data_IF_552916616152
#
_entry.id   IF_552916616152
#
_cell.length_a   1.000
_cell.length_b   1.000
_cell.length_c   1.000
_cell.angle_alpha   90.00
_cell.angle_beta   90.00
_cell.angle_gamma   90.00
#
_symmetry.space_group_name_H-M   'P 1'
#
loop_
_entity.id
_entity.type
_entity.pdbx_description
1 polymer ?
#
# COMPACT_ATOMS: atom_id res chain seq x y z
N UNK A 1 -8.99 -17.60 7.29
CA UNK A 1 -8.27 -17.57 6.96
C UNK A 1 -7.73 -16.56 7.19
N UNK A 2 -6.59 -16.16 6.97
CA UNK A 2 -5.53 -15.98 6.28
C UNK A 2 -5.07 -14.20 6.27
N UNK A 3 -6.00 -13.68 6.61
CA UNK A 3 -4.97 -12.64 7.02
C UNK A 3 -5.05 -11.74 8.59
N UNK A 4 -3.84 -12.28 8.47
CA UNK A 4 -3.41 -11.54 10.05
C UNK A 4 -3.48 -10.39 9.99
N UNK A 5 -2.90 -9.41 9.61
CA UNK A 5 -2.73 -7.77 9.45
C UNK A 5 -3.11 -7.34 8.18
N UNK A 6 -3.86 -6.18 8.58
CA UNK A 6 -3.84 -4.83 7.56
C UNK A 6 -3.28 -3.79 7.65
N UNK A 7 -2.64 -3.42 6.67
CA UNK A 7 -1.86 -2.16 7.01
C UNK A 7 -2.05 -1.36 5.74
N UNK A 8 -2.43 0.24 6.13
CA UNK A 8 -2.94 1.41 4.72
C UNK A 8 -1.50 2.26 4.83
N UNK A 9 -1.23 2.00 3.78
CA UNK A 9 -0.19 2.70 3.41
C UNK A 9 0.22 3.92 2.50
N UNK A 10 0.36 4.79 3.02
CA UNK A 10 0.66 6.28 1.96
C UNK A 10 1.54 6.48 1.14
N UNK A 11 1.84 6.60 0.10
CA UNK A 11 3.05 6.71 -1.00
C UNK A 11 3.20 8.21 -1.50
N UNK A 12 4.14 8.62 -1.43
CA UNK A 12 4.66 10.20 -1.92
C UNK A 12 5.85 9.74 -3.07
N UNK A 13 5.32 10.33 -4.02
CA UNK A 13 6.19 10.01 -5.23
C UNK A 13 7.26 11.52 -5.64
N UNK A 14 8.30 11.37 -5.43
CA UNK A 14 9.00 12.37 -6.20
C UNK A 14 9.32 12.71 -7.24
N UNK A 15 8.64 12.07 -8.31
CA UNK A 15 8.34 12.15 -9.68
C UNK A 15 7.15 11.75 -10.32
N UNK A 16 6.45 13.01 -10.57
CA UNK A 16 5.08 13.28 -10.92
C UNK A 16 4.68 13.15 -12.66
N UNK A 17 5.91 12.16 -12.85
CA UNK A 17 5.36 12.81 -15.17
C UNK A 17 4.36 11.45 -14.80
N UNK A 18 3.88 11.04 -15.79
CA UNK A 18 3.03 10.02 -16.36
C UNK A 18 3.71 8.78 -16.14
N UNK A 19 4.80 9.05 -16.77
CA UNK A 19 5.68 7.15 -16.93
C UNK A 19 5.73 6.88 -15.62
N UNK A 20 6.65 7.79 -14.51
CA UNK A 20 6.73 7.59 -12.96
C UNK A 20 5.15 6.60 -12.82
N UNK A 21 4.18 7.75 -12.55
CA UNK A 21 3.12 6.92 -11.96
C UNK A 21 2.56 5.83 -12.36
N UNK A 22 2.95 6.16 -13.67
CA UNK A 22 2.42 4.43 -14.68
C UNK A 22 3.46 3.48 -14.30
N UNK A 23 4.45 4.00 -14.02
CA UNK A 23 5.47 2.70 -13.05
C UNK A 23 5.36 2.01 -12.33
N UNK A 24 5.04 3.20 -11.50
CA UNK A 24 4.59 2.49 -9.93
C UNK A 24 3.61 1.58 -9.87
N UNK A 25 2.12 2.27 -10.64
CA UNK A 25 1.15 1.70 -11.05
C UNK A 25 0.99 0.15 -11.56
N UNK A 26 1.53 0.46 -12.28
CA UNK A 26 2.34 -1.41 -13.20
C UNK A 26 3.26 -2.23 -11.94
N UNK A 27 3.96 -1.67 -10.94
CA UNK A 27 4.17 -2.41 -9.80
C UNK A 27 3.55 -3.25 -8.51
N UNK A 28 2.35 -2.12 -8.79
CA UNK A 28 1.42 -2.35 -7.39
C UNK A 28 0.67 -3.39 -7.78
N UNK A 29 0.25 -3.39 -9.59
CA UNK A 29 -0.97 -3.97 -9.83
C UNK A 29 -0.44 -5.67 -9.87
N UNK A 30 0.68 -5.89 -10.01
CA UNK A 30 1.13 -7.37 -10.02
C UNK A 30 1.42 -7.69 -8.78
N UNK A 31 1.23 -6.86 -7.58
CA UNK A 31 1.43 -7.46 -6.17
C UNK A 31 0.67 -7.80 -5.30
N UNK A 32 0.85 -9.34 -4.82
CA UNK A 32 -0.56 -9.88 -4.68
C UNK A 32 -0.97 -9.17 -3.30
N UNK A 33 0.20 -8.70 -2.24
CA UNK A 33 -0.23 -8.04 -0.82
C UNK A 33 -0.96 -7.06 -1.26
N UNK A 34 -1.20 -6.18 -2.15
CA UNK A 34 -1.96 -5.32 -1.82
C UNK A 34 -3.07 -5.08 -2.48
N UNK A 35 -4.41 -5.00 -2.15
CA UNK A 35 -5.75 -5.36 -2.45
C UNK A 35 -6.17 -4.39 -2.85
N UNK A 36 -5.90 -2.93 -2.22
CA UNK A 36 -7.04 -1.81 -3.29
C UNK A 36 -5.23 -0.47 -3.29
N UNK A 37 -5.39 -0.05 -4.22
CA UNK A 37 -4.76 1.11 -4.58
C UNK A 37 -5.42 2.28 -5.13
N UNK A 38 -5.41 3.30 -4.38
CA UNK A 38 -6.32 4.54 -4.51
C UNK A 38 -5.43 5.55 -4.74
N UNK A 39 -5.07 6.41 -5.97
CA UNK A 39 -4.94 8.07 -6.02
C UNK A 39 -6.08 8.71 -5.27
N UNK A 40 -4.83 9.29 -4.53
CA UNK A 40 -5.89 10.47 -3.61
C UNK A 40 -4.99 11.83 -3.58
N UNK A 41 -5.88 12.66 -2.87
CA UNK A 41 -5.90 13.90 -3.17
C UNK A 41 -4.75 14.43 -1.84
N UNK A 42 -4.11 15.27 -1.56
CA UNK A 42 -3.51 15.96 -0.72
C UNK A 42 -1.94 15.69 -0.52
N UNK A 43 -0.71 15.81 0.50
CA UNK A 43 0.12 15.83 0.69
C UNK A 43 0.97 14.48 -0.12
N UNK A 44 0.25 13.59 -0.05
CA UNK A 44 0.96 12.04 -0.95
C UNK A 44 -0.20 11.40 -2.02
N UNK A 45 0.12 10.90 -3.06
CA UNK A 45 -0.14 10.22 -4.18
C UNK A 45 -0.99 8.98 -3.76
N UNK A 46 -1.08 8.79 -3.43
CA UNK A 46 -1.50 6.97 -3.46
C UNK A 46 -1.51 6.66 -2.03
N UNK A 47 -3.03 5.85 -1.58
CA UNK A 47 -3.08 5.20 -0.69
C UNK A 47 -3.09 3.26 -1.08
N UNK A 48 -3.04 2.33 0.01
CA UNK A 48 -2.46 1.32 -0.40
C UNK A 48 -3.05 0.70 0.63
N UNK A 49 -3.91 -0.58 0.11
CA UNK A 49 -4.50 -1.41 1.20
C UNK A 49 -3.68 -2.25 1.00
N UNK A 50 -3.13 -2.98 2.13
CA UNK A 50 -1.92 -3.80 1.82
C UNK A 50 -2.24 -5.30 2.94
N UNK A 51 -2.71 -6.92 2.86
CA UNK A 51 -3.05 -7.62 3.46
C UNK A 51 -1.81 -8.65 3.58
N UNK A 52 -1.14 -8.81 5.17
CA UNK A 52 -0.09 -10.24 4.97
C UNK A 52 -0.25 -10.82 6.16
N UNK A 53 0.61 -11.91 6.09
CA UNK A 53 -0.20 -12.92 7.74
C UNK A 53 0.49 -12.47 8.98
N UNK A 54 1.58 -11.67 9.03
CA UNK A 54 1.96 -11.13 10.25
C UNK A 54 2.93 -9.63 9.70
N UNK A 55 3.40 -9.13 11.14
CA UNK A 55 4.56 -8.34 10.66
C UNK A 55 5.79 -8.24 9.92
N UNK A 56 6.30 -9.58 9.87
CA UNK A 56 7.60 -10.33 9.22
C UNK A 56 7.22 -10.25 7.80
N UNK A 57 6.07 -10.28 7.68
CA UNK A 57 5.73 -10.79 6.07
C UNK A 57 5.80 -9.18 5.78
N UNK A 58 5.37 -7.97 6.38
CA UNK A 58 5.00 -6.90 5.86
C UNK A 58 6.22 -5.96 5.84
N UNK A 59 7.29 -6.70 6.56
CA UNK A 59 8.74 -6.06 6.22
C UNK A 59 9.26 -6.13 4.98
N UNK A 60 8.95 -7.50 4.75
CA UNK A 60 9.26 -8.36 3.42
C UNK A 60 8.65 -7.73 2.40
N UNK A 61 7.65 -6.95 2.68
CA UNK A 61 7.04 -6.63 1.03
C UNK A 61 7.60 -5.54 1.06
N UNK A 62 7.80 -4.73 2.32
CA UNK A 62 8.08 -2.97 2.20
C UNK A 62 9.48 -3.01 1.79
N UNK A 63 9.99 -4.11 1.97
CA UNK A 63 11.85 -3.97 0.86
C UNK A 63 11.71 -4.16 0.19
N UNK A 64 11.05 -5.65 -0.69
CA UNK A 64 11.17 -6.33 -1.80
C UNK A 64 10.10 -5.53 -2.28
N UNK A 65 9.13 -4.40 -2.43
CA UNK A 65 8.47 -4.27 -3.40
C UNK A 65 8.81 -2.51 -3.38
N UNK A 66 8.09 -2.15 -2.28
CA UNK A 66 8.45 -0.40 -1.97
C UNK A 66 9.69 0.33 -2.03
N UNK A 67 10.92 -0.84 -1.54
CA UNK A 67 12.11 -0.50 -1.69
C UNK A 67 12.56 -0.54 -3.08
N UNK A 68 12.21 -1.28 -3.57
CA UNK A 68 12.66 -1.30 -5.10
C UNK A 68 12.48 -0.30 -5.83
N UNK A 69 11.46 0.49 -5.60
CA UNK A 69 10.42 1.74 -6.76
C UNK A 69 11.51 3.34 -6.46
N UNK A 70 12.63 3.43 -6.93
CA UNK A 70 13.38 4.64 -6.95
C UNK A 70 12.40 6.07 -7.11
N UNK A 71 10.75 5.92 -7.53
CA UNK A 71 10.53 7.18 -7.55
C UNK A 71 9.74 7.77 -5.53
N UNK A 72 9.77 6.83 -5.15
CA UNK A 72 8.88 7.20 -3.84
C UNK A 72 9.99 8.05 -3.22
N UNK A 73 9.28 8.79 -2.92
CA UNK A 73 10.08 9.99 -1.48
C UNK A 73 9.37 9.84 -0.38
N UNK A 74 8.19 9.18 0.03
CA UNK A 74 8.00 9.23 1.13
C UNK A 74 7.13 7.88 1.41
N UNK A 75 7.11 6.97 2.70
CA UNK A 75 6.38 6.27 2.66
C UNK A 75 5.43 6.22 4.23
N UNK A 76 4.63 6.18 4.69
CA UNK A 76 3.94 6.16 6.01
C UNK A 76 2.81 4.95 5.69
N UNK A 77 3.29 3.65 7.13
CA UNK A 77 2.59 2.48 7.32
C UNK A 77 1.31 2.71 8.39
N UNK A 78 0.35 2.77 8.24
CA UNK A 78 -0.86 2.98 9.18
C UNK A 78 -1.23 1.37 9.49
N UNK A 79 -1.07 0.62 10.90
CA UNK A 79 -1.40 -0.59 11.33
C UNK A 79 -2.69 -0.66 11.21
N UNK A 80 -3.70 -0.92 11.02
CA UNK A 80 -4.90 -1.53 11.81
C UNK A 80 -4.57 -2.54 12.81
N UNK A 81 -5.50 -1.69 13.98
CA UNK A 81 -5.61 -2.32 15.28
C UNK A 81 -6.76 -2.62 15.94
N UNK A 82 -7.69 -1.82 15.60
CA UNK A 82 -8.95 -2.75 15.45
C UNK A 82 -9.99 -2.14 14.53
N UNK A 83 -10.76 -3.19 14.14
CA UNK A 83 -11.96 -2.55 13.72
C UNK A 83 -13.51 -2.70 14.42
N UNK A 84 -13.89 -0.71 14.40
CA UNK A 84 -15.03 -1.03 15.05
C UNK A 84 -16.07 -1.29 14.31
N UNK A 85 -16.07 -0.72 13.65
CA UNK A 85 -17.49 -1.27 12.39
C UNK A 85 -16.97 -0.91 10.80
N UNK A 86 -17.51 -2.27 9.89
CA UNK A 86 -16.95 -2.16 9.02
C UNK A 86 -18.27 -2.69 8.07
N UNK A 87 -18.93 -1.87 7.99
CA UNK A 87 -20.33 -2.07 6.56
C UNK A 87 -19.94 -3.10 5.32
N UNK A 88 -18.93 -2.78 4.88
CA UNK A 88 -18.47 -3.85 3.73
C UNK A 88 -18.91 -5.49 3.77
N UNK A 89 -18.59 -5.75 5.33
CA UNK A 89 -18.70 -7.30 5.50
C UNK A 89 -20.39 -7.65 6.12
N UNK A 90 -21.38 -6.84 5.80
CA UNK A 90 -22.27 -6.95 6.35
C UNK A 90 -22.80 -8.11 5.50
N UNK A 91 -23.51 -9.33 5.82
CA UNK A 91 -24.09 -10.14 5.15
C UNK A 91 -25.15 -10.56 5.53
#
# INVERSE_FOLDING_TARGET
MGIGLIVYVTIGLSCHSKACLQHFEEVIETTPEVTECHTITGAVEYLLRVEVTDIKSYKKFHTDVLGTIPSISSITSLLVMDTTKDLRVQV
#
